data_IF_399616879440
#
_entry.id   IF_399616879440
#
_cell.length_a   1.000
_cell.length_b   1.000
_cell.length_c   1.000
_cell.angle_alpha   90.00
_cell.angle_beta   90.00
_cell.angle_gamma   90.00
#
_symmetry.space_group_name_H-M   'P 1'
#
loop_
_entity.id
_entity.type
_entity.pdbx_description
1 polymer ?
#
# COMPACT_ATOMS: atom_id res chain seq x y z
N UNK A 1 -24.63 4.70 -11.90
CA UNK A 1 -23.57 4.71 -11.60
C UNK A 1 -23.44 3.86 -10.26
N UNK A 2 -22.93 2.77 -10.11
CA UNK A 2 -22.52 2.73 -8.52
C UNK A 2 -21.09 3.37 -8.07
N UNK A 3 -21.32 3.22 -6.80
CA UNK A 3 -20.29 4.66 -6.10
C UNK A 3 -19.39 3.37 -5.72
N UNK A 4 -18.14 3.19 -6.10
CA UNK A 4 -17.25 2.24 -5.44
C UNK A 4 -15.96 2.66 -6.78
N UNK A 5 -14.99 1.97 -6.18
CA UNK A 5 -13.60 2.39 -6.96
C UNK A 5 -12.63 1.09 -6.29
N UNK A 6 -12.42 0.02 -7.22
CA UNK A 6 -11.46 -0.54 -6.35
C UNK A 6 -9.72 -0.06 -6.42
N UNK A 7 -9.15 -0.56 -5.31
CA UNK A 7 -7.57 0.09 -5.00
C UNK A 7 -6.89 -0.62 -3.73
N UNK A 8 -8.09 -1.48 -2.61
CA UNK A 8 -7.17 -2.18 -1.72
C UNK A 8 -5.87 -2.52 -1.95
N UNK A 9 -5.60 -3.22 -2.81
CA UNK A 9 -4.30 -4.21 -3.40
C UNK A 9 -3.27 -3.16 -4.10
N UNK A 10 -3.88 -1.90 -4.45
CA UNK A 10 -2.63 -1.26 -5.24
C UNK A 10 -2.42 -0.10 -4.67
N UNK A 11 -2.90 0.30 -3.59
CA UNK A 11 -2.64 1.68 -2.66
C UNK A 11 -1.47 1.63 -2.07
N UNK A 12 -0.97 0.85 -1.43
CA UNK A 12 0.51 0.52 -1.05
C UNK A 12 1.25 0.40 -2.00
N UNK A 13 1.86 -0.18 -3.27
CA UNK A 13 2.79 -0.29 -4.03
C UNK A 13 2.64 1.70 -4.82
N UNK A 14 1.62 1.66 -5.08
CA UNK A 14 1.11 3.40 -5.98
C UNK A 14 1.86 4.23 -4.88
N UNK A 15 1.44 4.32 -3.23
CA UNK A 15 1.71 5.37 -2.34
C UNK A 15 3.46 4.86 -1.91
N UNK A 16 4.11 4.15 -2.37
CA UNK A 16 5.35 3.81 -2.10
C UNK A 16 6.32 4.09 -4.13
N UNK A 17 5.62 3.93 -5.26
CA UNK A 17 6.39 4.46 -6.50
C UNK A 17 6.05 5.94 -6.31
N UNK A 18 5.22 6.57 -6.13
CA UNK A 18 4.68 8.23 -6.36
C UNK A 18 5.25 8.95 -5.22
N UNK A 19 4.81 8.47 -3.85
CA UNK A 19 5.24 9.43 -2.83
C UNK A 19 7.01 9.21 -2.33
N UNK A 20 7.45 8.00 -2.54
CA UNK A 20 8.93 7.57 -2.32
C UNK A 20 9.75 7.73 -3.29
N UNK A 21 9.98 6.84 -3.99
CA UNK A 21 10.52 6.74 -5.39
C UNK A 21 9.91 8.56 -6.00
N UNK A 22 8.95 8.70 -6.58
CA UNK A 22 9.06 9.96 -7.57
C UNK A 22 8.89 11.36 -6.87
N UNK A 23 8.38 11.21 -5.94
CA UNK A 23 8.46 12.27 -4.73
C UNK A 23 9.78 12.50 -3.85
N UNK A 24 10.42 11.67 -3.63
CA UNK A 24 11.45 11.41 -2.32
C UNK A 24 11.54 11.88 -1.03
N UNK A 25 9.98 10.86 -1.23
CA UNK A 25 9.76 11.59 0.81
C UNK A 25 10.46 10.06 1.39
N UNK A 26 10.42 10.43 2.64
CA UNK A 26 11.34 9.38 3.15
C UNK A 26 10.85 8.02 3.40
N UNK A 27 11.02 7.00 3.38
CA UNK A 27 10.43 5.64 3.93
C UNK A 27 9.69 5.71 5.11
N UNK A 28 9.95 5.98 5.88
CA UNK A 28 8.75 6.15 7.52
C UNK A 28 8.18 7.04 6.81
N UNK A 29 8.05 7.86 6.63
CA UNK A 29 6.88 8.61 5.90
C UNK A 29 5.46 7.58 5.32
N UNK A 30 5.52 6.44 4.38
CA UNK A 30 4.75 5.59 4.05
C UNK A 30 4.39 4.88 5.21
N UNK A 31 4.96 4.40 5.93
CA UNK A 31 4.74 3.82 7.27
C UNK A 31 4.06 4.77 8.30
N UNK A 32 4.32 5.87 8.29
CA UNK A 32 3.20 6.91 9.05
C UNK A 32 1.94 7.02 8.67
N UNK A 33 2.26 7.53 7.19
CA UNK A 33 0.78 7.87 6.97
C UNK A 33 -0.37 6.21 6.51
N UNK A 34 0.34 5.02 6.04
CA UNK A 34 -0.35 3.98 5.61
C UNK A 34 -0.75 3.26 7.03
N UNK A 35 0.07 3.02 8.38
CA UNK A 35 0.30 2.75 9.59
C UNK A 35 -0.63 3.00 10.32
N UNK A 36 0.60 3.57 11.25
CA UNK A 36 0.98 4.56 12.45
C UNK A 36 -0.52 5.37 12.46
N UNK A 37 -0.64 6.32 11.69
CA UNK A 37 -1.99 7.71 11.38
C UNK A 37 -2.84 7.05 11.32
N UNK A 38 -3.35 6.08 11.04
CA UNK A 38 -4.41 5.18 10.59
C UNK A 38 -4.88 5.09 12.44
N UNK A 39 -3.67 3.65 12.49
CA UNK A 39 -4.03 3.39 13.98
C UNK A 39 -4.12 3.99 15.19
N UNK A 40 -3.33 5.61 15.22
CA UNK A 40 -3.97 6.34 16.08
C UNK A 40 -5.41 7.11 15.98
N UNK A 41 -5.84 7.26 14.70
CA UNK A 41 -7.01 7.55 14.69
C UNK A 41 -7.88 6.74 15.22
N UNK A 42 -7.50 5.28 15.10
CA UNK A 42 -8.74 4.49 15.23
C UNK A 42 -8.59 3.45 16.53
N UNK A 43 -7.61 3.99 17.47
CA UNK A 43 -7.76 4.03 18.90
C UNK A 43 -7.10 2.70 18.61
N UNK A 44 -6.22 2.11 17.60
CA UNK A 44 -5.40 0.63 17.72
C UNK A 44 -3.70 0.78 18.23
N UNK A 45 -3.47 2.26 18.23
CA UNK A 45 -2.01 2.40 18.78
C UNK A 45 -1.77 2.30 20.27
N UNK A 46 -0.74 1.26 20.69
CA UNK A 46 0.13 0.35 19.65
C UNK A 46 0.18 -0.81 19.44
N UNK A 47 -1.19 -1.06 19.61
CA UNK A 47 -1.30 -2.80 19.36
C UNK A 47 -1.03 -3.11 17.52
N UNK A 48 -1.28 -1.66 16.73
CA UNK A 48 -1.40 -1.57 15.64
C UNK A 48 -0.22 -0.66 14.94
N UNK A 49 0.23 -0.49 13.83
CA UNK A 49 0.84 0.60 13.40
C UNK A 49 2.45 0.53 13.86
N UNK A 50 2.77 -0.20 14.24
CA UNK A 50 3.89 0.17 15.08
C UNK A 50 5.43 -1.45 15.06
N UNK A 51 6.18 -1.20 14.59
CA UNK A 51 6.98 -2.27 14.96
C UNK A 51 7.62 -2.25 16.39
N UNK A 52 7.11 -2.91 17.72
CA UNK A 52 7.94 -2.89 18.79
C UNK A 52 7.38 -4.14 19.60
N UNK A 53 7.97 -4.34 20.56
CA UNK A 53 7.46 -5.01 21.41
C UNK A 53 6.30 -5.49 22.11
N UNK A 54 4.97 -6.25 22.03
CA UNK A 54 3.82 -6.28 22.43
C UNK A 54 2.50 -5.50 21.49
N UNK A 55 3.50 -5.40 19.99
CA UNK A 55 2.12 -5.14 18.90
C UNK A 55 1.93 -6.40 18.46
N UNK A 56 1.46 -6.40 17.48
CA UNK A 56 0.24 -7.30 16.61
C UNK A 56 1.66 -7.21 15.14
N UNK A 57 1.69 -8.39 15.06
CA UNK A 57 3.11 -8.77 13.95
C UNK A 57 2.45 -8.41 12.18
N UNK A 58 1.61 -7.28 12.07
CA UNK A 58 1.29 -6.86 10.86
C UNK A 58 2.61 -6.14 10.09
N UNK A 59 3.06 -7.05 9.23
CA UNK A 59 4.67 -6.48 8.52
C UNK A 59 3.75 -6.53 7.09
N UNK A 60 4.82 -5.34 6.33
CA UNK A 60 4.69 -5.36 4.98
C UNK A 60 6.43 -5.17 4.50
N UNK A 61 6.47 -6.32 3.82
CA UNK A 61 7.88 -6.18 3.00
C UNK A 61 7.70 -5.28 1.78
N UNK A 62 8.67 -4.80 1.85
CA UNK A 62 9.03 -3.98 0.11
C UNK A 62 10.17 -4.23 -0.42
N UNK A 63 10.29 -4.85 -1.52
CA UNK A 63 11.30 -5.18 -2.06
C UNK A 63 11.34 -4.48 -3.28
N UNK A 64 12.22 -3.37 -3.31
CA UNK A 64 12.36 -2.40 -4.32
C UNK A 64 13.03 -2.71 -5.77
N UNK A 65 13.73 -4.20 -5.86
CA UNK A 65 14.20 -5.04 -6.61
C UNK A 65 13.40 -5.02 -7.85
N UNK A 66 12.19 -4.95 -7.44
CA UNK A 66 10.92 -5.48 -8.47
C UNK A 66 10.03 -4.54 -9.42
N UNK A 67 10.53 -4.56 -10.61
CA UNK A 67 9.21 -4.03 -11.61
C UNK A 67 8.09 -4.28 -11.95
N UNK A 68 7.06 -3.96 -11.82
CA UNK A 68 5.91 -4.60 -12.79
C UNK A 68 4.80 -3.53 -13.14
N UNK A 69 4.36 -3.94 -14.07
CA UNK A 69 3.13 -3.05 -14.42
C UNK A 69 1.81 -3.54 -14.39
N UNK A 70 0.52 -2.51 -13.62
CA UNK A 70 -0.17 -3.08 -12.85
C UNK A 70 -1.06 -3.75 -13.65
N UNK A 71 -2.02 -4.68 -13.69
CA UNK A 71 -2.82 -5.47 -14.66
C UNK A 71 -4.06 -5.87 -13.89
N UNK A 72 -5.33 -5.45 -14.20
CA UNK A 72 -6.47 -6.30 -13.64
C UNK A 72 -6.60 -7.60 -13.64
N UNK A 73 -5.93 -8.36 -14.20
CA UNK A 73 -5.95 -10.00 -14.58
C UNK A 73 -4.89 -9.99 -13.19
N UNK A 74 -4.32 -10.14 -12.78
CA UNK A 74 -3.23 -9.65 -11.87
C UNK A 74 -3.62 -9.95 -10.75
N UNK A 75 -5.07 -9.06 -10.70
CA UNK A 75 -6.16 -8.60 -8.98
C UNK A 75 -6.57 -9.61 -8.54
N UNK A 76 -6.40 -10.01 -7.57
CA UNK A 76 -7.48 -10.80 -6.60
C UNK A 76 -8.84 -10.04 -6.65
N UNK A 77 -9.07 -9.00 -6.97
CA UNK A 77 -10.20 -7.60 -7.18
C UNK A 77 -11.24 -8.52 -8.08
N UNK A 78 -12.55 -8.90 -7.14
CA UNK A 78 -13.86 -8.79 -8.00
C UNK A 78 -14.10 -7.89 -9.08
N UNK A 79 -13.74 -6.72 -9.02
CA UNK A 79 -14.11 -5.74 -9.98
C UNK A 79 -13.91 -6.10 -11.71
N UNK A 80 -12.59 -6.93 -11.81
CA UNK A 80 -12.43 -7.21 -13.16
C UNK A 80 -11.85 -6.22 -13.57
N UNK A 81 -11.52 -4.95 -13.08
CA UNK A 81 -10.78 -3.60 -13.82
C UNK A 81 -9.97 -2.91 -12.89
N UNK A 82 -9.05 -2.06 -13.50
CA UNK A 82 -8.15 -1.25 -12.51
C UNK A 82 -7.63 -0.23 -12.92
N UNK A 83 -8.24 1.05 -11.84
CA UNK A 83 -7.54 2.73 -12.36
C UNK A 83 -6.11 2.46 -12.84
N UNK A 84 -5.75 1.85 -12.44
CA UNK A 84 -4.27 2.00 -12.75
C UNK A 84 -3.67 0.53 -14.00
N UNK A 85 -4.40 0.27 -14.12
CA UNK A 85 -4.17 -0.29 -16.00
C UNK A 85 -2.92 0.03 -16.52
N UNK A 86 -1.82 -0.04 -16.88
CA UNK A 86 -0.77 -0.31 -17.53
C UNK A 86 0.29 0.74 -16.79
N UNK A 87 0.42 1.25 -15.63
CA UNK A 87 0.52 1.67 -14.78
C UNK A 87 2.19 0.99 -14.30
N UNK A 88 3.49 1.69 -14.10
CA UNK A 88 3.98 0.99 -13.50
C UNK A 88 4.53 0.84 -12.21
N UNK A 89 4.65 -0.07 -11.18
CA UNK A 89 4.82 -0.24 -9.80
C UNK A 89 6.11 -1.08 -9.22
N UNK A 90 6.98 0.08 -8.66
CA UNK A 90 8.58 -1.15 -8.53
C UNK A 90 8.01 -2.24 -6.97
N UNK A 91 6.87 -2.28 -6.68
CA UNK A 91 6.11 -3.45 -5.80
C UNK A 91 5.21 -3.99 -6.09
N UNK A 92 5.73 -5.06 -5.84
CA UNK A 92 3.98 -6.57 -5.98
C UNK A 92 3.23 -6.35 -5.05
N UNK A 93 1.89 -6.18 -5.18
CA UNK A 93 0.59 -6.19 -4.30
C UNK A 93 0.46 -7.26 -3.31
N UNK A 94 0.98 -8.22 -3.18
CA UNK A 94 1.10 -9.68 -2.53
C UNK A 94 0.74 -10.91 -3.81
#
# INVERSE_FOLDING_TARGET
>A
MPFGSPGIETVAPLMYSEGVVKRGFPIWWLARVMGENPARIFGLYPRKGIIQSGSDADLLILDPGVDRVVTAADHLSMAGYSFFEGGRSPVDPG
#
